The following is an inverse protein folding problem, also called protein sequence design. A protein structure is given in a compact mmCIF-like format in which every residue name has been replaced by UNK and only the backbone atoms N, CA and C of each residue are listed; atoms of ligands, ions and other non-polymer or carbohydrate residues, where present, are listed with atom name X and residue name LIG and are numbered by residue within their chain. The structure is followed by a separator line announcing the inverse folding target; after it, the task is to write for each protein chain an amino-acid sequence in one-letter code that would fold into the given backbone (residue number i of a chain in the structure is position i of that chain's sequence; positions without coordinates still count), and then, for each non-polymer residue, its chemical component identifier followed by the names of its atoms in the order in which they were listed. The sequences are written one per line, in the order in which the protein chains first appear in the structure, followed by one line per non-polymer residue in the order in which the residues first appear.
data_IF_789533013879
#
_entry.id   IF_789533013879
#
_cell.length_a   1.000
_cell.length_b   1.000
_cell.length_c   1.000
_cell.angle_alpha   90.00
_cell.angle_beta   90.00
_cell.angle_gamma   90.00
#
_symmetry.space_group_name_H-M   'P 1'
#
loop_
_entity.id
_entity.type
_entity.pdbx_description
1 polymer ?
#
# COMPACT_ATOMS: atom_id res chain seq x y z
N UNK A 1 0.62 -9.38 12.47
CA UNK A 1 -0.63 -9.67 11.82
C UNK A 1 -0.70 -11.29 11.30
N UNK A 2 -1.44 -11.86 11.43
CA UNK A 2 -1.46 -13.19 11.08
C UNK A 2 -2.10 -13.94 9.88
N UNK A 3 -3.14 -13.18 9.79
CA UNK A 3 -4.11 -13.67 8.62
C UNK A 3 -4.50 -12.99 7.54
N UNK A 4 -3.46 -12.18 6.69
CA UNK A 4 -3.49 -11.45 5.08
C UNK A 4 -2.72 -12.29 4.17
N UNK A 5 -3.98 -12.40 3.27
CA UNK A 5 -3.62 -12.90 2.07
C UNK A 5 -4.05 -11.79 0.80
N UNK A 6 -3.20 -11.26 0.21
CA UNK A 6 -2.80 -10.01 -0.79
C UNK A 6 -4.59 -10.88 -2.17
N UNK A 7 -5.50 -9.97 -2.21
CA UNK A 7 -6.51 -9.89 -3.05
C UNK A 7 -6.56 -9.92 -4.64
N UNK A 8 -5.48 -9.00 -4.87
CA UNK A 8 -5.12 -8.49 -5.97
C UNK A 8 -3.78 -8.75 -6.83
N UNK A 9 -3.67 -9.13 -7.98
CA UNK A 9 -2.53 -9.35 -9.17
C UNK A 9 -1.46 -8.54 -8.49
N UNK A 10 -0.09 -9.00 -8.15
CA UNK A 10 0.83 -8.29 -7.67
C UNK A 10 1.72 -8.96 -8.78
N UNK A 11 2.47 -7.84 -10.02
CA UNK A 11 3.60 -7.96 -10.18
C UNK A 11 4.86 -8.52 -10.27
N UNK A 12 5.12 -8.19 -8.45
CA UNK A 12 6.44 -8.47 -8.12
C UNK A 12 5.77 -9.51 -6.54
N UNK A 13 6.96 -10.21 -6.87
CA UNK A 13 6.90 -11.38 -5.26
C UNK A 13 7.49 -10.75 -4.23
N UNK A 14 7.78 -11.60 -3.07
CA UNK A 14 8.42 -11.02 -2.45
C UNK A 14 9.82 -11.34 -2.51
N UNK A 15 10.30 -12.51 -3.03
CA UNK A 15 11.39 -13.01 -3.74
C UNK A 15 11.96 -11.93 -4.85
N UNK A 16 11.44 -11.72 -5.75
CA UNK A 16 11.78 -10.36 -6.25
C UNK A 16 12.21 -9.00 -5.91
N UNK A 17 11.46 -8.80 -4.48
CA UNK A 17 11.39 -7.91 -3.67
C UNK A 17 12.66 -8.11 -2.85
N UNK A 18 12.89 -9.02 -2.22
CA UNK A 18 14.37 -9.18 -1.61
C UNK A 18 15.39 -9.10 -2.72
N UNK A 19 15.10 -9.78 -3.86
CA UNK A 19 16.64 -9.51 -4.75
C UNK A 19 16.71 -7.86 -5.18
N UNK A 20 16.02 -6.82 -5.09
CA UNK A 20 15.95 -5.37 -5.91
C UNK A 20 16.60 -5.11 -4.70
N UNK A 21 15.98 -5.09 -3.44
CA UNK A 21 16.74 -4.40 -2.21
C UNK A 21 17.84 -5.11 -2.05
N UNK A 22 18.25 -5.93 -2.22
CA UNK A 22 19.62 -6.39 -2.11
C UNK A 22 20.63 -6.16 -2.95
N UNK A 23 20.17 -5.85 -3.98
CA UNK A 23 21.12 -4.99 -5.17
C UNK A 23 21.24 -3.57 -4.81
N UNK A 24 20.52 -2.82 -4.03
CA UNK A 24 20.82 -1.42 -3.39
C UNK A 24 21.29 -1.55 -1.96
N UNK A 25 21.94 -2.67 -1.62
CA UNK A 25 22.59 -2.72 -0.26
C UNK A 25 21.90 -3.03 0.80
N UNK A 26 20.53 -3.11 0.80
CA UNK A 26 19.45 -3.60 1.75
C UNK A 26 19.07 -5.10 1.91
N UNK A 27 19.33 -5.30 2.78
CA UNK A 27 19.50 -7.24 2.90
C UNK A 27 18.12 -7.20 4.03
N UNK A 28 16.86 -7.79 3.61
CA UNK A 28 15.78 -8.33 4.24
C UNK A 28 15.51 -9.58 4.28
N UNK A 29 14.65 -9.87 5.09
CA UNK A 29 14.01 -11.26 5.34
C UNK A 29 12.61 -11.15 4.63
N UNK A 30 12.29 -12.32 4.26
CA UNK A 30 11.28 -12.46 3.59
C UNK A 30 9.32 -11.80 3.99
N UNK A 31 9.58 -12.11 6.02
CA UNK A 31 8.41 -11.29 5.85
C UNK A 31 8.46 -10.21 6.50
N UNK A 32 9.84 -9.72 5.90
CA UNK A 32 10.32 -7.92 5.87
C UNK A 32 9.62 -7.58 4.26
N UNK A 33 10.16 -8.31 3.25
CA UNK A 33 9.59 -8.05 2.15
C UNK A 33 8.06 -8.25 1.44
N UNK A 34 7.31 -9.31 2.36
CA UNK A 34 5.85 -9.33 2.75
C UNK A 34 5.06 -7.67 2.96
N UNK A 35 5.81 -7.48 4.22
CA UNK A 35 5.46 -6.15 4.34
C UNK A 35 5.50 -4.69 3.74
N UNK A 36 6.46 -4.93 2.97
CA UNK A 36 7.54 -3.83 2.38
C UNK A 36 5.98 -3.96 1.33
N UNK A 37 6.13 -4.91 0.40
CA UNK A 37 5.62 -4.98 -0.76
C UNK A 37 4.29 -4.90 -0.54
N UNK A 38 3.16 -5.45 0.69
CA UNK A 38 2.20 -4.81 0.92
C UNK A 38 1.47 -2.81 1.25
N UNK A 39 2.92 -2.31 2.10
CA UNK A 39 2.64 -1.37 2.18
C UNK A 39 2.92 -0.28 0.87
N UNK A 40 3.95 -0.63 -0.29
CA UNK A 40 3.84 -0.27 -1.25
C UNK A 40 2.61 -0.48 -2.52
N UNK A 41 2.01 -1.39 -2.68
CA UNK A 41 0.85 -1.39 -3.11
C UNK A 41 -0.17 -0.39 -2.67
N UNK A 42 -0.47 -0.71 -0.93
CA UNK A 42 -1.24 -0.14 -0.61
C UNK A 42 -1.29 1.49 -0.91
N UNK A 43 -0.28 1.92 -1.13
CA UNK A 43 0.19 3.43 -0.86
C UNK A 43 -0.06 3.46 -2.47
N UNK A 44 0.45 2.79 -3.60
CA UNK A 44 0.08 3.44 -4.68
C UNK A 44 -0.93 3.10 -5.34
N UNK A 45 -2.11 2.17 -4.74
CA UNK A 45 -3.42 2.45 -4.99
C UNK A 45 -3.85 3.82 -4.42
N UNK A 46 -3.57 3.77 -3.33
CA UNK A 46 -4.47 5.05 -2.62
C UNK A 46 -3.48 6.38 -3.49
N UNK A 47 -2.83 6.55 -4.06
CA UNK A 47 -2.34 7.47 -4.62
C UNK A 47 -2.99 7.64 -6.06
N UNK A 48 -2.94 6.27 -7.07
CA UNK A 48 -3.43 6.45 -8.13
C UNK A 48 -4.79 6.87 -7.77
N UNK A 49 -5.82 6.20 -6.71
CA UNK A 49 -7.32 6.56 -6.58
C UNK A 49 -7.18 8.36 -6.20
N UNK A 50 -6.09 8.68 -5.61
CA UNK A 50 -6.55 10.12 -5.34
C UNK A 50 -6.14 11.14 -6.56
N UNK A 51 -5.37 10.52 -7.41
CA UNK A 51 -4.88 10.59 -9.08
C UNK A 51 -6.35 11.13 -9.81
N UNK A 52 -6.74 10.12 -9.71
CA UNK A 52 -7.94 9.50 -10.78
C UNK A 52 -9.43 10.40 -10.36
N UNK A 53 -9.31 10.70 -8.80
CA UNK A 53 -10.74 11.43 -8.30
C UNK A 53 -9.94 13.13 -8.76
N UNK A 54 -8.99 13.90 -8.74
CA UNK A 54 -8.78 15.02 -8.73
C UNK A 54 -8.77 14.96 -10.28
N UNK A 55 -8.83 14.10 -11.44
CA UNK A 55 -9.10 14.72 -12.86
C UNK A 55 -9.88 14.18 -13.48
N UNK A 56 -11.22 13.22 -12.36
CA UNK A 56 -12.30 12.96 -12.66
C UNK A 56 -13.61 14.38 -12.63
N UNK A 57 -13.02 15.23 -11.51
CA UNK A 57 -13.53 16.45 -10.89
C UNK A 57 -14.59 15.74 -9.69
N UNK A 58 -14.63 14.42 -9.46
CA UNK A 58 -15.07 13.85 -8.30
C UNK A 58 -14.68 14.18 -7.25
N UNK A 59 -15.61 15.42 -6.30
CA UNK A 59 -15.17 15.96 -5.19
C UNK A 59 -15.33 13.96 -4.32
N UNK A 60 -14.32 13.93 -3.63
CA UNK A 60 -14.43 12.87 -2.85
C UNK A 60 -15.24 13.32 -1.64
N UNK A 61 -16.27 12.40 -1.16
CA UNK A 61 -17.38 12.99 0.08
C UNK A 61 -16.54 13.37 0.90
N UNK A 62 -17.22 14.47 1.44
CA UNK A 62 -16.59 15.75 2.82
C UNK A 62 -17.05 14.41 3.58
N UNK A 63 -16.20 13.38 3.89
CA UNK A 63 -15.74 12.54 5.37
C UNK A 63 -15.38 13.27 6.24
N UNK A 64 -16.42 14.52 7.20
CA UNK A 64 -16.43 15.37 8.13
C UNK A 64 -15.73 14.07 9.16
N UNK A 65 -14.92 13.84 10.18
CA UNK A 65 -14.32 13.21 11.02
C UNK A 65 -15.60 14.15 12.10
N UNK A 66 -16.15 12.90 12.89
CA UNK A 66 -17.35 13.51 14.06
C UNK A 66 -16.43 14.21 14.95
N UNK A 67 -16.73 15.89 15.26
CA UNK A 67 -15.77 16.11 16.32
C UNK A 67 -15.80 15.62 17.79
N UNK A 68 -16.66 14.11 17.81
CA UNK A 68 -17.48 14.28 19.10
C UNK A 68 -17.28 12.15 19.47
N UNK A 69 -15.86 12.11 18.53
CA UNK A 69 -15.35 10.99 18.88
C UNK A 69 -14.93 10.39 20.50
N UNK A 70 -14.43 11.51 21.20
CA UNK A 70 -14.06 11.15 22.47
C UNK A 70 -15.07 12.14 23.37
N UNK A 71 -15.86 11.39 24.02
CA UNK A 71 -16.77 12.31 25.35
C UNK A 71 -16.11 11.48 26.49
#
# INVERSE_FOLDING_TARGET
MKNFRPTGKRTITPQKAIKILQQNGTIITETEAELILDFMYKFAKLSVKQMINKASGEKSPEVKTPRKLFK
#
